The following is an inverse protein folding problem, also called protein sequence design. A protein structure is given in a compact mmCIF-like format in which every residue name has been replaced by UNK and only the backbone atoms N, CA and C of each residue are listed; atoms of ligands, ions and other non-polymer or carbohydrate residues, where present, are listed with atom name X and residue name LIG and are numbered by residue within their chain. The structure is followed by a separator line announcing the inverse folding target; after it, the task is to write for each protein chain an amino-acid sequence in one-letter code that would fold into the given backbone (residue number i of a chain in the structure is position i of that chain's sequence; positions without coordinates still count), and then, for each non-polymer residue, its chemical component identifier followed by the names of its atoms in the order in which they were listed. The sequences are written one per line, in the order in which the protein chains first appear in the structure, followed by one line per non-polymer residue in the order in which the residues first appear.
data_IF_014416751216
#
_entry.id   IF_014416751216
#
_cell.length_a   1.000
_cell.length_b   1.000
_cell.length_c   1.000
_cell.angle_alpha   90.00
_cell.angle_beta   90.00
_cell.angle_gamma   90.00
#
_symmetry.space_group_name_H-M   'P 1'
#
loop_
_entity.id
_entity.type
_entity.pdbx_description
1 polymer ?
#
# COMPACT_ATOMS: atom_id res chain seq x y z
N UNK A 1 13.70 -5.13 -19.13
CA UNK A 1 14.12 -5.13 -17.55
C UNK A 1 14.53 -6.82 -16.94
N UNK A 2 14.03 -7.75 -17.80
CA UNK A 2 14.53 -8.84 -17.14
C UNK A 2 14.01 -9.07 -15.64
N UNK A 3 12.36 -9.26 -15.51
CA UNK A 3 11.64 -9.26 -14.63
C UNK A 3 11.48 -10.76 -14.33
N UNK A 4 12.19 -11.49 -13.35
CA UNK A 4 12.25 -12.87 -12.99
C UNK A 4 11.04 -13.25 -11.59
N UNK A 5 10.62 -11.94 -11.26
CA UNK A 5 9.07 -12.40 -10.22
C UNK A 5 8.84 -11.03 -9.44
N UNK A 6 7.58 -11.31 -8.69
CA UNK A 6 7.41 -9.71 -8.04
C UNK A 6 6.66 -10.52 -6.54
N UNK A 7 6.51 -9.36 -5.58
CA UNK A 7 5.73 -9.79 -4.50
C UNK A 7 4.98 -8.58 -4.21
N UNK A 8 3.56 -8.31 -3.95
CA UNK A 8 3.17 -7.43 -3.70
C UNK A 8 2.08 -7.66 -2.05
N UNK A 9 1.93 -6.03 -1.50
CA UNK A 9 1.26 -5.81 -0.28
C UNK A 9 0.22 -4.83 -0.69
N UNK A 10 -1.02 -5.29 -0.34
CA UNK A 10 -2.05 -4.21 -0.44
C UNK A 10 -2.83 -3.25 0.91
N UNK A 11 -1.82 -2.46 1.64
CA UNK A 11 -2.35 -1.72 2.68
C UNK A 11 -3.26 -0.92 2.46
N UNK A 12 -4.36 -0.39 3.17
CA UNK A 12 -5.30 0.25 3.09
C UNK A 12 -6.00 0.67 4.39
N UNK A 13 -6.14 2.10 4.70
CA UNK A 13 -6.25 2.39 6.27
C UNK A 13 -7.33 3.40 5.60
N UNK A 14 -8.32 4.17 6.64
CA UNK A 14 -9.41 5.17 6.62
C UNK A 14 -8.88 5.99 7.29
N UNK A 15 -8.90 7.82 7.05
CA UNK A 15 -8.41 8.57 8.02
C UNK A 15 -9.60 9.61 7.85
N UNK A 16 -9.81 10.04 9.08
CA UNK A 16 -10.87 10.95 9.46
C UNK A 16 -10.36 12.09 8.19
N UNK A 17 -9.91 12.74 8.09
CA UNK A 17 -9.65 13.92 7.20
C UNK A 17 -9.40 13.74 5.94
N UNK A 18 -8.89 12.52 5.64
CA UNK A 18 -8.55 12.38 3.99
C UNK A 18 -9.28 11.02 3.57
N UNK A 19 -9.81 10.39 4.25
CA UNK A 19 -11.02 9.04 3.41
C UNK A 19 -9.68 7.82 3.35
N UNK A 20 -10.11 7.23 2.21
CA UNK A 20 -9.52 6.00 2.56
C UNK A 20 -7.85 6.43 1.65
N UNK A 21 -6.92 5.64 1.96
CA UNK A 21 -5.36 5.82 1.53
C UNK A 21 -4.90 4.19 1.50
N UNK A 22 -5.09 4.08 0.16
CA UNK A 22 -4.99 2.39 -0.58
C UNK A 22 -3.09 2.92 -0.16
N UNK A 23 -2.17 2.45 -0.17
CA UNK A 23 -1.09 1.58 -0.34
C UNK A 23 -0.35 0.19 -1.32
N UNK A 24 -0.09 0.46 -2.10
CA UNK A 24 0.38 -1.19 -2.50
C UNK A 24 2.12 -0.46 -3.02
N UNK A 25 2.71 -2.00 -1.79
CA UNK A 25 4.19 -2.17 -1.63
C UNK A 25 4.50 -2.99 -2.46
N UNK A 26 5.24 -2.65 -3.42
CA UNK A 26 6.12 -4.09 -4.63
C UNK A 26 7.66 -4.32 -4.59
N UNK A 27 8.02 -5.74 -4.44
CA UNK A 27 9.30 -5.73 -4.52
C UNK A 27 9.34 -6.34 -5.65
N UNK A 28 10.20 -5.81 -6.66
CA UNK A 28 10.35 -6.47 -7.99
C UNK A 28 12.02 -7.04 -8.57
N UNK A 29 12.00 -8.37 -8.61
CA UNK A 29 13.13 -9.19 -8.67
C UNK A 29 13.23 -9.20 -10.00
N UNK A 30 14.72 -8.52 -10.65
CA UNK A 30 15.11 -8.84 -12.12
C UNK A 30 16.29 -9.72 -12.14
N UNK A 31 16.53 -10.13 -12.59
CA UNK A 31 17.76 -11.08 -13.24
C UNK A 31 18.94 -10.46 -13.37
N UNK A 32 19.17 -9.01 -13.13
CA UNK A 32 20.13 -8.63 -13.65
C UNK A 32 20.11 -6.91 -12.40
N UNK A 33 21.09 -6.18 -11.64
CA UNK A 33 20.82 -5.24 -11.12
C UNK A 33 20.56 -3.76 -12.33
N UNK A 34 19.35 -3.07 -11.96
CA UNK A 34 19.06 -2.12 -13.07
C UNK A 34 20.10 -0.70 -13.39
N UNK A 35 20.43 -0.33 -14.13
CA UNK A 35 20.99 0.90 -14.11
C UNK A 35 20.10 2.02 -13.60
N UNK A 36 20.63 3.16 -13.45
CA UNK A 36 19.67 4.60 -12.91
C UNK A 36 18.59 4.82 -14.20
N UNK A 37 19.20 4.69 -15.67
CA UNK A 37 18.02 5.38 -16.78
C UNK A 37 17.26 4.26 -16.57
N UNK A 38 17.80 2.75 -16.53
CA UNK A 38 16.51 1.62 -16.58
C UNK A 38 15.49 1.80 -15.25
N UNK A 39 15.89 1.79 -14.42
CA UNK A 39 14.74 2.20 -13.28
C UNK A 39 13.99 4.01 -13.70
N UNK A 40 14.78 5.03 -14.02
CA UNK A 40 13.88 6.21 -14.24
C UNK A 40 13.16 6.12 -15.67
N UNK A 41 13.07 4.64 -16.31
CA UNK A 41 12.30 4.62 -17.45
C UNK A 41 11.26 3.51 -17.48
N UNK A 42 11.33 2.92 -15.77
CA UNK A 42 10.64 1.77 -15.11
C UNK A 42 9.81 3.04 -14.20
N UNK A 43 9.90 3.58 -13.70
CA UNK A 43 9.31 4.80 -12.62
C UNK A 43 8.60 5.27 -13.92
N UNK A 44 8.77 6.13 -15.09
CA UNK A 44 7.94 6.76 -15.62
C UNK A 44 6.72 6.03 -16.44
N UNK A 45 7.18 3.96 -17.06
CA UNK A 45 5.87 3.46 -17.18
C UNK A 45 5.20 3.45 -16.15
N UNK A 46 5.54 3.18 -15.18
CA UNK A 46 4.65 2.78 -13.89
C UNK A 46 3.86 4.01 -13.63
N UNK A 47 4.26 5.02 -13.14
CA UNK A 47 3.02 6.33 -12.94
C UNK A 47 2.78 6.66 -13.79
N UNK A 48 2.72 6.31 -15.26
CA UNK A 48 1.62 6.61 -16.11
C UNK A 48 0.69 5.88 -16.55
N UNK A 49 0.44 4.44 -16.21
CA UNK A 49 -0.04 3.47 -16.35
C UNK A 49 -1.18 3.54 -15.10
N UNK A 50 -0.31 4.52 -13.89
CA UNK A 50 -1.13 4.08 -12.90
C UNK A 50 -2.10 5.11 -12.60
N UNK A 51 -1.24 6.62 -12.92
CA UNK A 51 -1.98 8.13 -13.14
C UNK A 51 -3.42 7.88 -14.04
N UNK A 52 -3.10 7.35 -15.20
CA UNK A 52 -3.99 7.48 -16.26
C UNK A 52 -5.41 6.37 -15.69
N UNK A 53 -4.93 5.36 -15.13
CA UNK A 53 -6.01 4.61 -14.46
C UNK A 53 -6.58 5.48 -13.31
N UNK A 54 -6.10 5.98 -12.42
CA UNK A 54 -6.27 7.01 -11.46
C UNK A 54 -7.54 8.24 -12.21
N UNK A 55 -7.33 8.69 -13.31
CA UNK A 55 -7.79 9.80 -14.04
C UNK A 55 -9.03 8.76 -14.33
N UNK A 56 -8.78 7.94 -14.91
CA UNK A 56 -10.35 6.98 -16.07
C UNK A 56 -11.16 6.84 -14.84
N UNK A 57 -10.68 6.30 -13.93
CA UNK A 57 -11.47 6.24 -12.57
C UNK A 57 -11.98 7.58 -12.05
N UNK A 58 -12.11 8.44 -12.51
CA UNK A 58 -12.80 9.75 -12.35
C UNK A 58 -11.76 10.74 -11.28
N UNK A 59 -10.99 9.91 -10.76
CA UNK A 59 -10.38 11.32 -9.55
C UNK A 59 -8.74 11.80 -10.46
N UNK A 60 -8.44 12.91 -9.77
CA UNK A 60 -7.23 13.81 -9.81
C UNK A 60 -6.10 12.93 -9.54
N UNK A 61 -5.03 13.11 -10.88
CA UNK A 61 -4.06 12.61 -11.10
C UNK A 61 -3.29 12.48 -9.98
N UNK A 62 -2.31 11.05 -9.05
CA UNK A 62 -1.19 11.30 -8.54
C UNK A 62 -0.17 12.41 -8.54
N UNK A 63 0.36 12.61 -7.57
CA UNK A 63 1.46 13.35 -7.01
C UNK A 63 2.39 12.95 -8.01
N UNK A 64 2.82 13.52 -9.19
CA UNK A 64 4.62 12.83 -9.59
C UNK A 64 5.11 12.77 -8.58
N UNK A 65 5.70 13.25 -7.94
CA UNK A 65 6.83 13.08 -6.42
C UNK A 65 6.52 11.86 -5.37
N UNK A 66 5.69 12.04 -4.95
CA UNK A 66 5.04 11.39 -3.67
C UNK A 66 4.14 10.43 -4.45
N UNK A 67 3.38 10.07 -5.56
CA UNK A 67 2.71 9.04 -5.81
C UNK A 67 2.85 8.18 -5.69
N UNK A 68 4.62 7.86 -6.08
CA UNK A 68 5.22 6.55 -7.20
C UNK A 68 6.48 6.71 -6.57
N UNK A 69 7.37 5.87 -6.09
CA UNK A 69 8.54 5.44 -5.56
C UNK A 69 9.44 4.63 -5.95
N UNK A 70 10.27 4.49 -6.97
CA UNK A 70 11.24 3.32 -6.91
C UNK A 70 12.29 3.34 -5.76
N UNK A 71 12.88 2.73 -4.91
CA UNK A 71 14.01 2.17 -4.03
C UNK A 71 15.06 1.42 -4.58
N UNK A 72 16.20 0.98 -4.73
CA UNK A 72 17.58 0.70 -4.68
C UNK A 72 17.25 -0.86 -3.57
N UNK A 73 17.56 -1.77 -4.21
CA UNK A 73 17.88 -2.89 -3.00
C UNK A 73 19.07 -2.87 -2.05
N UNK A 74 19.49 -1.46 -2.07
CA UNK A 74 20.77 -1.42 -0.99
C UNK A 74 19.45 -0.98 0.57
N UNK A 75 18.65 0.03 -0.21
CA UNK A 75 17.73 0.53 0.95
C UNK A 75 16.22 -0.90 1.42
N UNK A 76 16.41 -1.76 0.67
CA UNK A 76 15.48 -2.80 0.74
C UNK A 76 16.21 -3.54 2.27
N UNK A 77 17.11 -3.28 2.49
CA UNK A 77 17.65 -4.06 4.05
C UNK A 77 16.97 -2.95 4.88
N UNK A 78 17.26 -1.09 4.64
CA UNK A 78 16.33 -0.65 5.87
C UNK A 78 15.02 -0.68 5.57
N UNK A 79 14.42 -1.07 4.24
CA UNK A 79 12.56 -1.21 4.12
C UNK A 79 12.52 -2.43 4.66
N UNK A 80 12.85 -3.30 4.42
CA UNK A 80 12.70 -5.08 4.53
C UNK A 80 12.54 -4.66 6.74
N UNK A 81 14.11 -3.62 6.72
CA UNK A 81 14.04 -3.73 8.14
C UNK A 81 13.33 -2.77 9.24
N UNK A 82 12.72 -2.21 8.41
CA UNK A 82 11.22 -1.18 9.08
C UNK A 82 10.32 -2.18 9.39
N UNK A 83 10.25 -2.70 7.54
CA UNK A 83 9.26 -3.98 8.02
C UNK A 83 9.44 -5.11 8.70
N UNK A 84 10.58 -5.10 8.96
CA UNK A 84 10.78 -6.71 9.87
C UNK A 84 11.33 -6.37 11.34
N UNK A 85 11.73 -4.92 11.51
CA UNK A 85 12.02 -4.67 13.51
C UNK A 85 11.17 -3.48 13.59
N UNK A 86 9.99 -3.42 13.00
CA UNK A 86 8.10 -3.55 13.77
C UNK A 86 8.44 -4.83 15.37
N UNK A 87 9.59 -5.47 15.30
CA UNK A 87 9.92 -6.72 16.15
C UNK A 87 10.10 -6.29 17.54
N UNK A 88 9.16 -5.05 18.18
CA UNK A 88 9.34 -5.31 19.41
C UNK A 88 7.78 -4.79 19.49
N UNK A 89 6.86 -5.43 19.28
CA UNK A 89 5.39 -4.87 19.40
C UNK A 89 4.53 -5.33 18.22
N UNK A 90 4.84 -5.31 16.74
CA UNK A 90 4.03 -5.31 15.84
C UNK A 90 4.84 -6.01 14.35
N UNK A 91 4.94 -7.09 14.27
CA UNK A 91 4.53 -8.12 13.07
C UNK A 91 5.50 -7.61 11.84
N UNK A 92 6.28 -8.53 11.49
CA UNK A 92 7.66 -8.62 10.51
C UNK A 92 7.04 -8.44 8.90
N UNK A 93 7.97 -8.68 8.11
CA UNK A 93 8.02 -9.02 6.34
C UNK A 93 7.49 -9.84 6.29
N UNK A 94 7.40 -11.18 6.71
CA UNK A 94 5.93 -11.87 6.60
C UNK A 94 4.87 -11.39 6.89
N UNK A 95 4.51 -10.50 7.92
CA UNK A 95 3.50 -10.24 8.50
C UNK A 95 2.65 -8.91 7.43
N UNK A 96 3.30 -8.25 7.47
CA UNK A 96 2.85 -7.07 5.71
C UNK A 96 2.90 -7.95 4.90
N UNK A 97 3.28 -8.65 4.27
CA UNK A 97 2.97 -9.07 2.96
C UNK A 97 1.98 -10.27 3.33
N UNK A 98 2.15 -11.26 4.47
CA UNK A 98 0.76 -12.65 4.43
C UNK A 98 -0.65 -11.78 5.47
N UNK A 99 -0.07 -10.88 6.15
CA UNK A 99 -0.85 -9.97 7.16
C UNK A 99 -1.15 -8.87 6.99
N UNK A 100 -1.40 -8.29 6.25
CA UNK A 100 -1.85 -6.48 5.62
C UNK A 100 -2.73 -6.18 6.50
N UNK A 101 -4.03 -7.38 7.14
CA UNK A 101 -5.20 -7.23 7.64
C UNK A 101 -4.79 -6.90 9.28
N UNK A 102 -3.63 -6.92 9.67
CA UNK A 102 -3.31 -6.98 11.23
C UNK A 102 -2.64 -5.96 11.37
N UNK A 103 -2.30 -4.54 10.58
CA UNK A 103 -1.99 -3.03 10.85
C UNK A 103 -3.00 -2.38 11.30
N UNK A 104 -2.27 -1.96 12.38
CA UNK A 104 -3.17 -0.69 13.29
C UNK A 104 -2.74 0.53 12.47
N UNK A 105 -3.47 1.40 12.20
CA UNK A 105 -3.64 3.10 11.61
C UNK A 105 -3.28 3.52 12.82
N UNK A 106 -2.63 4.63 12.75
CA UNK A 106 -1.57 5.57 13.16
C UNK A 106 -2.66 6.84 13.46
N UNK A 107 -2.34 7.96 14.57
CA UNK A 107 -2.77 9.35 14.49
C UNK A 107 -4.44 9.01 14.11
N UNK A 108 -5.25 8.52 14.60
CA UNK A 108 -6.49 8.22 14.55
C UNK A 108 -7.10 7.56 12.91
N UNK A 109 -5.95 7.48 12.35
CA UNK A 109 -6.66 6.40 11.11
C UNK A 109 -6.79 4.61 11.28
N UNK A 110 -7.26 4.37 10.87
CA UNK A 110 -7.90 2.71 11.42
C UNK A 110 -7.63 1.55 9.81
N UNK A 111 -7.14 0.78 10.31
CA UNK A 111 -7.29 0.00 8.82
C UNK A 111 -9.07 -1.24 8.94
N UNK A 112 -8.95 -1.71 7.83
CA UNK A 112 -9.98 -1.93 7.41
C UNK A 112 -10.67 -3.26 8.93
N UNK A 113 -9.61 -4.41 8.87
CA UNK A 113 -10.20 -5.08 10.35
C UNK A 113 -10.44 -4.53 11.48
N UNK A 114 -9.57 -3.28 11.94
CA UNK A 114 -9.77 -2.75 12.76
C UNK A 114 -11.49 -1.84 13.12
N UNK A 115 -11.77 -1.45 11.41
CA UNK A 115 -13.19 -0.99 11.81
C UNK A 115 -14.37 -2.19 11.28
N UNK A 116 -13.80 -3.46 11.22
CA UNK A 116 -14.24 -4.38 11.18
C UNK A 116 -14.76 -5.01 12.95
N UNK A 117 -14.12 -5.47 13.48
CA UNK A 117 -13.85 -5.43 15.15
C UNK A 117 -14.45 -3.85 15.35
N UNK A 118 -14.17 -2.82 15.89
CA UNK A 118 -14.91 -1.66 16.24
C UNK A 118 -16.05 -2.01 15.93
N UNK A 119 -16.99 -2.20 14.66
CA UNK A 119 -18.14 -2.62 14.40
C UNK A 119 -18.71 -3.68 15.16
N UNK A 120 -18.05 -4.46 15.19
CA UNK A 120 -18.22 -6.04 16.26
C UNK A 120 -18.71 -5.61 17.45
N UNK A 121 -17.84 -4.76 18.30
CA UNK A 121 -17.86 -4.71 19.82
C UNK A 121 -19.00 -3.24 19.69
N UNK A 122 -18.80 -2.20 19.32
CA UNK A 122 -19.23 -1.30 19.59
C UNK A 122 -21.12 -0.97 18.55
N UNK A 123 -21.15 -1.87 17.42
CA UNK A 123 -22.41 -1.47 16.37
C UNK A 123 -22.41 -0.34 15.97
N UNK A 124 -21.81 0.80 15.65
CA UNK A 124 -21.69 2.11 15.01
C UNK A 124 -22.13 2.37 13.62
N UNK A 125 -23.05 2.77 13.66
CA UNK A 125 -23.78 2.97 12.06
C UNK A 125 -22.82 3.28 10.93
N UNK A 126 -21.86 4.72 11.70
CA UNK A 126 -20.28 4.96 10.78
C UNK A 126 -19.61 3.64 10.53
N UNK A 127 -19.12 2.88 11.36
CA UNK A 127 -18.46 1.29 10.97
C UNK A 127 -18.79 0.74 10.11
N UNK A 128 -20.68 0.72 10.29
CA UNK A 128 -21.18 -0.14 8.64
C UNK A 128 -20.78 0.35 7.62
N UNK A 129 -21.43 1.86 7.36
CA UNK A 129 -20.99 2.95 6.29
C UNK A 129 -19.49 2.43 5.76
N UNK A 130 -18.74 2.60 6.73
CA UNK A 130 -17.27 2.78 5.97
C UNK A 130 -17.31 1.19 5.43
N UNK A 131 -17.89 -0.13 5.79
CA UNK A 131 -17.54 -1.11 5.49
C UNK A 131 -18.14 -1.93 4.30
N UNK A 132 -19.52 -0.32 4.02
CA UNK A 132 -20.09 -0.92 2.40
C UNK A 132 -19.47 -0.25 1.82
N UNK A 133 -18.60 0.88 2.09
CA UNK A 133 -18.00 2.11 0.97
C UNK A 133 -16.98 1.07 0.27
N UNK A 134 -16.13 0.50 1.74
CA UNK A 134 -14.89 -0.36 1.03
C UNK A 134 -15.37 -1.85 0.55
N UNK A 135 -16.56 -2.60 0.65
CA UNK A 135 -17.08 -3.59 -0.47
C UNK A 135 -17.94 -3.17 -1.51
N UNK A 136 -17.99 -1.71 -1.90
CA UNK A 136 -18.34 -1.35 -2.91
C UNK A 136 -16.93 -0.85 -4.28
N UNK A 137 -15.99 0.10 -3.48
CA UNK A 137 -14.78 0.63 -4.06
C UNK A 137 -13.69 -0.56 -4.20
N UNK A 138 -13.65 -1.79 -3.75
CA UNK A 138 -12.41 -2.87 -3.58
C UNK A 138 -13.32 -3.92 -4.55
N UNK A 139 -13.24 -4.16 -5.91
CA UNK A 139 -13.31 -4.64 -6.89
C UNK A 139 -12.02 -5.41 -6.93
N UNK A 140 -11.72 -6.85 -6.46
CA UNK A 140 -10.77 -7.70 -5.97
C UNK A 140 -9.46 -7.63 -7.69
#
# INVERSE_FOLDING_TARGET
LGIIGWVRALEVTYGWLFGWHPHLHTLLFTRHPLSKAQIDVLLQFLYGRWSDAVVAAGYRPPHSEHGLVISRGESAGDYISKICHQGLGHQGLAAEISQAGSKKGRLASRTVPQIIDDWGDYRRESDRLLLLEWLTGMRG
#
